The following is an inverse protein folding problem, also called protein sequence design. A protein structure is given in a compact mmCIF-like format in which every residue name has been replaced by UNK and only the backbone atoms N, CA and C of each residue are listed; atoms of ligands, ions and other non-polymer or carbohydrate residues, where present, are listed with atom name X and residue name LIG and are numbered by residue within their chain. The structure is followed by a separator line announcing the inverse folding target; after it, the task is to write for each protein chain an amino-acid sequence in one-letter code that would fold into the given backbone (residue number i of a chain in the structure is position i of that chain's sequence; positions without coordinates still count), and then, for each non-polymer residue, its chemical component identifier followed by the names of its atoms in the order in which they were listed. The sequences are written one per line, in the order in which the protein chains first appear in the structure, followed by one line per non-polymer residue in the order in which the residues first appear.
data_IF_298253687321
#
_entry.id   IF_298253687321
#
_cell.length_a   1.000
_cell.length_b   1.000
_cell.length_c   1.000
_cell.angle_alpha   90.00
_cell.angle_beta   90.00
_cell.angle_gamma   90.00
#
_symmetry.space_group_name_H-M   'P 1'
#
loop_
_entity.id
_entity.type
_entity.pdbx_description
1 polymer ?
#
# COMPACT_ATOMS: atom_id res chain seq x y z
N UNK A 1 13.67 1.84 -3.03
CA UNK A 1 12.09 2.98 -3.47
C UNK A 1 12.34 4.23 -2.64
N UNK A 2 12.45 5.38 -3.46
CA UNK A 2 12.81 6.49 -2.77
C UNK A 2 11.59 7.69 -3.07
N UNK A 3 10.35 7.01 -3.24
CA UNK A 3 9.27 7.93 -2.80
C UNK A 3 8.60 7.50 -1.93
N UNK A 4 7.75 8.94 -1.35
CA UNK A 4 6.95 8.51 0.05
C UNK A 4 5.94 7.55 -0.50
N UNK A 5 4.77 7.04 -1.09
CA UNK A 5 4.69 6.18 -1.76
C UNK A 5 5.10 5.49 -2.68
N UNK A 6 5.33 4.44 -2.41
CA UNK A 6 6.28 3.70 -4.07
C UNK A 6 5.24 2.35 -4.56
N UNK A 7 4.77 2.45 -5.79
CA UNK A 7 4.53 1.23 -6.85
C UNK A 7 5.35 0.57 -7.36
N UNK A 8 5.51 -0.43 -7.30
CA UNK A 8 6.15 -1.30 -8.38
C UNK A 8 5.25 -2.46 -9.10
N UNK A 9 5.51 -2.71 -10.32
CA UNK A 9 4.43 -3.89 -11.18
C UNK A 9 4.70 -4.87 -10.93
N UNK A 10 4.14 -5.89 -10.81
CA UNK A 10 4.41 -7.28 -10.23
C UNK A 10 3.42 -8.40 -10.98
N UNK A 11 4.13 -9.38 -11.67
CA UNK A 11 3.00 -10.30 -11.47
C UNK A 11 2.41 -11.43 -10.42
N UNK A 12 1.23 -11.26 -10.75
CA UNK A 12 0.40 -12.16 -9.50
C UNK A 12 -0.05 -13.43 -10.47
N UNK A 13 -0.64 -14.49 -9.79
CA UNK A 13 -1.34 -15.81 -10.49
C UNK A 13 -2.61 -15.28 -10.36
N UNK A 14 -3.74 -15.27 -10.87
CA UNK A 14 -5.07 -15.59 -10.39
C UNK A 14 -6.02 -16.61 -11.78
N UNK A 15 -6.73 -17.32 -11.01
CA UNK A 15 -7.65 -18.44 -11.84
C UNK A 15 -6.80 -18.98 -13.04
N UNK A 16 -5.14 -19.16 -12.74
CA UNK A 16 -4.02 -19.84 -13.70
C UNK A 16 -3.37 -19.18 -14.49
N UNK A 17 -3.87 -17.39 -14.42
CA UNK A 17 -3.29 -16.78 -15.01
C UNK A 17 -2.14 -15.83 -14.89
N UNK A 18 -1.60 -14.91 -15.51
CA UNK A 18 -0.48 -14.20 -14.73
C UNK A 18 -1.24 -12.87 -14.88
N UNK A 19 -1.61 -12.25 -14.08
CA UNK A 19 -2.03 -10.68 -14.10
C UNK A 19 -1.37 -9.97 -13.38
N UNK A 20 -1.81 -8.59 -14.43
CA UNK A 20 -0.75 -7.33 -13.72
C UNK A 20 -1.17 -6.60 -12.26
N UNK A 21 -0.12 -6.36 -11.33
CA UNK A 21 -0.26 -6.57 -9.77
C UNK A 21 0.75 -4.69 -9.45
N UNK A 22 0.95 -4.79 -8.17
CA UNK A 22 1.50 -3.97 -7.65
C UNK A 22 2.15 -4.04 -6.06
N UNK A 23 3.22 -4.22 -5.94
CA UNK A 23 3.42 -4.27 -4.35
C UNK A 23 3.65 -2.63 -4.28
N UNK A 24 3.32 -2.52 -2.91
CA UNK A 24 3.20 -1.05 -2.77
C UNK A 24 4.13 -0.84 -1.84
N UNK A 25 5.28 0.73 -1.20
CA UNK A 25 5.95 0.73 -0.21
C UNK A 25 5.73 2.11 0.01
N UNK A 26 6.13 2.76 1.61
CA UNK A 26 5.87 3.72 2.32
C UNK A 26 7.18 4.36 2.81
N UNK A 27 7.54 5.49 2.67
CA UNK A 27 8.43 6.01 3.51
C UNK A 27 9.71 6.17 2.93
N UNK A 28 9.82 6.16 1.60
CA UNK A 28 11.32 6.05 0.89
C UNK A 28 11.34 7.49 0.46
N UNK A 29 12.51 7.88 0.69
CA UNK A 29 12.52 9.21 0.38
C UNK A 29 14.52 9.50 0.80
N UNK A 30 15.08 10.55 -0.03
CA UNK A 30 16.22 10.92 0.27
C UNK A 30 16.38 12.31 0.98
N UNK A 31 17.75 12.36 1.29
CA UNK A 31 18.24 13.69 2.46
C UNK A 31 18.57 13.17 3.33
N UNK A 32 18.67 13.56 4.49
CA UNK A 32 19.37 13.69 6.12
C UNK A 32 18.44 12.02 6.15
N UNK A 33 19.51 11.54 6.65
CA UNK A 33 19.21 10.35 6.86
C UNK A 33 18.50 9.41 5.68
N UNK A 34 18.73 8.61 4.89
CA UNK A 34 18.26 8.39 3.56
C UNK A 34 17.58 7.04 3.98
N UNK A 35 16.19 6.60 3.76
CA UNK A 35 15.32 5.29 3.44
C UNK A 35 15.06 4.77 2.55
N UNK A 36 14.93 3.45 2.27
CA UNK A 36 14.07 2.84 1.71
C UNK A 36 13.03 2.75 2.01
N UNK A 37 12.17 2.62 1.18
CA UNK A 37 10.37 2.63 1.79
C UNK A 37 10.17 1.06 2.06
N UNK A 38 9.07 0.82 3.02
CA UNK A 38 9.24 -0.44 3.45
C UNK A 38 7.72 -0.77 2.95
N UNK A 39 7.74 -2.93 2.71
CA UNK A 39 6.56 -2.79 1.93
C UNK A 39 5.51 -2.97 2.56
N UNK A 40 4.21 -2.54 2.30
CA UNK A 40 3.16 -2.35 2.89
C UNK A 40 2.13 -3.22 2.71
N UNK A 41 1.90 -3.75 1.50
CA UNK A 41 1.02 -4.42 0.46
C UNK A 41 1.93 -4.23 -0.86
N UNK A 42 1.31 -6.45 -0.79
CA UNK A 42 1.93 -7.22 -2.00
C UNK A 42 0.83 -7.58 -2.90
N UNK A 43 1.43 -7.75 -4.29
CA UNK A 43 0.43 -8.10 -5.26
C UNK A 43 -1.17 -7.95 -5.73
N UNK A 44 -1.06 -6.55 -5.31
CA UNK A 44 -2.67 -6.27 -5.47
C UNK A 44 -2.79 -6.05 -7.09
N UNK A 45 -3.53 -6.45 -6.89
CA UNK A 45 -4.12 -6.44 -8.51
C UNK A 45 -4.38 -5.34 -9.10
N UNK A 46 -4.52 -4.52 -10.54
CA UNK A 46 -4.51 -3.12 -10.84
C UNK A 46 -5.65 -2.95 -10.84
N UNK A 47 -7.01 -3.61 -10.53
CA UNK A 47 -8.19 -3.59 -10.28
C UNK A 47 -8.90 -2.93 -8.63
N UNK A 48 -8.02 -3.18 -7.64
CA UNK A 48 -7.62 -2.57 -6.89
C UNK A 48 -6.71 -1.73 -6.18
N UNK A 49 -5.83 -1.08 -7.21
CA UNK A 49 -5.08 -0.41 -7.11
C UNK A 49 -5.61 0.82 -6.92
N UNK A 50 -6.43 1.86 -7.11
CA UNK A 50 -6.91 2.89 -6.68
C UNK A 50 -7.83 2.77 -5.40
N UNK A 51 -8.59 1.73 -5.29
CA UNK A 51 -8.85 1.39 -3.79
C UNK A 51 -7.95 1.78 -3.13
N UNK A 52 -6.66 0.70 -3.22
CA UNK A 52 -5.42 0.53 -2.14
C UNK A 52 -5.36 2.19 -1.36
N UNK A 53 -4.82 2.91 -2.36
CA UNK A 53 -4.67 4.36 -2.58
C UNK A 53 -5.07 5.31 -1.84
N UNK A 54 -6.33 4.77 -1.98
CA UNK A 54 -7.42 6.08 -1.39
C UNK A 54 -7.61 5.28 -0.27
N UNK A 55 -6.96 4.14 0.24
CA UNK A 55 -7.33 4.04 1.57
C UNK A 55 -5.78 4.38 2.30
N UNK A 56 -4.59 4.84 1.80
CA UNK A 56 -3.53 4.71 1.99
C UNK A 56 -3.96 6.80 1.84
N UNK A 57 -3.87 7.21 1.88
CA UNK A 57 -4.58 8.93 1.02
C UNK A 57 -5.74 9.08 2.61
N UNK A 58 -6.77 8.01 3.10
CA UNK A 58 -7.84 8.53 3.75
C UNK A 58 -7.17 8.10 5.00
N UNK A 59 -6.19 7.33 5.25
CA UNK A 59 -5.72 6.59 6.75
C UNK A 59 -4.83 8.62 7.00
N UNK A 60 -3.96 8.98 6.08
CA UNK A 60 -3.33 10.15 6.32
C UNK A 60 -4.29 11.44 6.50
N UNK A 61 -5.14 11.42 5.68
CA UNK A 61 -5.93 12.65 6.73
C UNK A 61 -6.67 12.43 7.45
N UNK A 62 -6.79 11.23 7.91
CA UNK A 62 -7.79 10.70 9.50
C UNK A 62 -6.76 11.14 10.41
N UNK A 63 -5.68 10.76 10.36
CA UNK A 63 -4.43 10.33 11.45
C UNK A 63 -3.24 11.59 11.43
N UNK A 64 -3.02 12.15 10.42
CA UNK A 64 -1.84 13.05 10.56
C UNK A 64 -2.32 14.20 11.41
N UNK A 65 -1.41 14.75 12.40
CA UNK A 65 -1.66 15.48 13.19
C UNK A 65 -1.04 17.04 12.19
N UNK A 66 -2.01 18.45 12.75
CA UNK A 66 -2.10 19.15 12.63
C UNK A 66 -0.50 19.96 11.81
N UNK A 67 -0.61 20.33 10.48
CA UNK A 67 0.40 20.56 9.74
C UNK A 67 1.57 19.22 9.65
N UNK A 68 1.34 18.42 9.66
CA UNK A 68 1.63 17.20 9.76
C UNK A 68 2.09 16.22 8.03
N UNK A 69 3.45 16.22 7.69
CA UNK A 69 3.50 16.36 5.98
C UNK A 69 3.06 14.70 5.64
N UNK A 70 2.78 14.30 4.78
CA UNK A 70 2.64 12.55 4.64
C UNK A 70 4.15 11.55 4.91
N UNK A 71 5.34 12.70 4.74
CA UNK A 71 6.88 11.81 5.03
C UNK A 71 6.55 11.83 6.35
N UNK A 72 6.30 12.97 7.17
CA UNK A 72 6.37 13.04 8.73
C UNK A 72 5.46 11.55 9.28
N UNK A 73 4.55 11.70 8.92
CA UNK A 73 3.17 10.58 9.03
C UNK A 73 3.71 9.38 8.78
N UNK A 74 4.15 8.78 7.58
CA UNK A 74 4.91 7.95 7.41
C UNK A 74 6.19 7.30 8.35
N UNK A 75 6.42 8.46 8.61
CA UNK A 75 8.12 8.54 9.11
C UNK A 75 7.95 7.70 10.93
N UNK A 76 6.92 7.73 11.58
CA UNK A 76 6.30 7.93 12.81
C UNK A 76 5.41 6.43 13.17
N UNK A 77 4.65 6.28 11.50
CA UNK A 77 4.09 5.00 11.72
C UNK A 77 4.81 3.55 11.54
N UNK A 78 4.61 2.68 11.90
CA UNK A 78 5.42 1.32 11.72
C UNK A 78 4.79 0.61 10.27
N UNK A 79 5.64 -0.01 9.69
CA UNK A 79 5.26 -1.05 8.23
C UNK A 79 4.11 -1.69 8.52
N UNK A 80 4.10 -2.33 9.92
CA UNK A 80 3.45 -3.74 9.99
C UNK A 80 1.74 -3.04 10.41
N UNK A 81 1.95 -1.31 11.35
CA UNK A 81 0.81 -1.39 11.03
C UNK A 81 -0.41 -0.73 9.70
N UNK A 82 0.36 -0.43 9.24
CA UNK A 82 0.32 -0.33 6.99
C UNK A 82 -0.34 -1.27 7.07
N UNK A 83 0.39 -2.68 6.85
CA UNK A 83 -0.27 -3.82 6.51
C UNK A 83 -1.32 -4.02 7.04
N UNK A 84 -1.51 -4.24 8.04
CA UNK A 84 -2.86 -4.19 8.73
C UNK A 84 -3.93 -3.22 8.14
N UNK A 85 -3.95 -1.94 8.18
CA UNK A 85 -4.58 -1.27 7.78
C UNK A 85 -4.81 -1.85 6.23
N UNK A 86 -4.10 -2.19 5.38
CA UNK A 86 -4.33 -2.21 4.24
C UNK A 86 -4.89 -3.86 3.94
N UNK A 87 -4.41 -4.70 4.80
CA UNK A 87 -5.04 -6.18 4.90
C UNK A 87 -6.70 -6.38 4.13
N UNK A 88 -6.38 -6.91 3.25
CA UNK A 88 -7.67 -7.06 2.23
C UNK A 88 -9.10 -7.35 3.59
N UNK A 89 -10.66 -6.80 3.42
CA UNK A 89 -11.61 -7.17 3.97
C UNK A 89 -11.37 -8.95 4.07
N UNK A 90 -11.53 -9.42 5.09
CA UNK A 90 -11.37 -10.53 4.59
C UNK A 90 -12.32 -11.36 4.20
N UNK A 91 -11.45 -12.08 2.66
CA UNK A 91 -12.36 -13.22 2.00
C UNK A 91 -13.50 -13.02 1.60
N UNK A 92 -14.37 -11.87 0.66
CA UNK A 92 -14.93 -11.55 0.15
C UNK A 92 -15.53 -11.86 -1.38
N UNK A 93 -14.04 -12.35 -2.14
CA UNK A 93 -13.88 -12.78 -3.25
C UNK A 93 -14.12 -14.41 -3.59
N UNK A 94 -13.90 -15.29 -2.43
CA UNK A 94 -14.18 -16.43 -2.49
C UNK A 94 -15.50 -16.58 -2.94
N UNK A 95 -16.62 -15.58 -3.30
CA UNK A 95 -18.28 -15.78 -3.09
C UNK A 95 -18.79 -15.62 -4.42
N UNK A 96 -17.77 -14.54 -5.05
CA UNK A 96 -18.18 -13.97 -6.27
C UNK A 96 -17.86 -14.96 -7.51
N UNK A 97 -17.02 -15.78 -6.94
CA UNK A 97 -16.70 -17.15 -8.39
C UNK A 97 -17.44 -18.22 -7.78
N UNK A 98 -18.48 -18.06 -7.28
CA UNK A 98 -19.04 -19.10 -6.67
C UNK A 98 -20.78 -18.56 -7.01
N UNK A 99 -21.09 -17.40 -7.58
CA UNK A 99 -21.89 -17.29 -8.80
C UNK A 99 -22.22 -16.43 -9.99
#
# INVERSE_FOLDING_TARGET
QIADIGIEGVLKKVDGEFVEAMDIRIGGHLGPEPKFGDVVARKIPHWDLNETLVRILTLYEQMHDEGETFAAFAARTESDWWSEQLAPAAAEAAVAAAA
#
